data_IF_475496897102
#
_entry.id   IF_475496897102
#
_cell.length_a   1.000
_cell.length_b   1.000
_cell.length_c   1.000
_cell.angle_alpha   90.00
_cell.angle_beta   90.00
_cell.angle_gamma   90.00
#
_symmetry.space_group_name_H-M   'P 1'
#
loop_
_entity.id
_entity.type
_entity.pdbx_description
1 polymer ?
#
# COMPACT_ATOMS: atom_id res chain seq x y z
N UNK A 1 -39.46 -3.00 38.62
CA UNK A 1 -38.81 -3.92 38.21
C UNK A 1 -39.51 -3.87 36.88
N UNK A 2 -38.60 -3.12 35.70
CA UNK A 2 -38.51 -3.92 34.40
C UNK A 2 -37.33 -2.98 33.87
N UNK A 3 -36.83 -4.89 33.76
CA UNK A 3 -35.97 -5.27 33.01
C UNK A 3 -35.65 -4.79 31.47
N UNK A 4 -34.82 -2.92 31.30
CA UNK A 4 -34.77 -2.73 29.95
C UNK A 4 -33.97 -3.78 29.62
N UNK A 5 -34.59 -4.54 28.23
CA UNK A 5 -33.89 -5.23 27.40
C UNK A 5 -32.25 -5.13 27.22
N UNK A 6 -31.52 -5.73 27.19
CA UNK A 6 -30.08 -5.31 26.78
C UNK A 6 -30.16 -5.11 25.09
N UNK A 7 -29.93 -3.66 24.41
CA UNK A 7 -29.62 -3.64 23.53
C UNK A 7 -28.55 -4.72 22.70
N UNK A 8 -28.93 -4.97 21.44
CA UNK A 8 -27.86 -6.13 21.20
C UNK A 8 -26.76 -5.36 20.52
N UNK A 9 -24.98 -5.29 20.93
CA UNK A 9 -24.13 -5.01 20.70
C UNK A 9 -23.94 -5.03 19.09
N UNK A 10 -24.75 -4.83 18.18
CA UNK A 10 -24.35 -4.60 16.79
C UNK A 10 -23.25 -3.79 16.55
N UNK A 11 -22.05 -4.49 16.79
CA UNK A 11 -21.08 -3.98 16.38
C UNK A 11 -19.96 -5.03 15.52
N UNK A 12 -20.11 -6.05 14.84
CA UNK A 12 -19.19 -6.46 13.83
C UNK A 12 -18.72 -4.87 13.71
N UNK A 13 -17.45 -4.50 14.00
CA UNK A 13 -16.82 -3.76 13.23
C UNK A 13 -16.65 -3.87 11.91
N UNK A 14 -17.49 -3.21 10.72
CA UNK A 14 -17.59 -2.96 9.48
C UNK A 14 -16.27 -3.47 9.05
N UNK A 15 -15.60 -4.32 8.34
CA UNK A 15 -14.50 -4.74 8.14
C UNK A 15 -14.81 -4.87 6.77
N UNK A 16 -13.44 -3.65 5.76
CA UNK A 16 -13.91 -3.24 4.79
C UNK A 16 -13.06 -4.61 4.17
N UNK A 17 -13.29 -4.88 2.84
CA UNK A 17 -12.63 -6.20 1.90
C UNK A 17 -11.37 -5.47 1.59
N UNK A 18 -10.45 -6.72 1.13
CA UNK A 18 -9.24 -5.92 0.91
C UNK A 18 -9.00 -5.95 -0.41
N UNK A 19 -10.25 -6.34 -1.51
CA UNK A 19 -10.27 -5.55 -2.89
C UNK A 19 -10.64 -4.56 -2.64
N UNK A 20 -11.81 -3.37 -2.03
CA UNK A 20 -12.02 -2.15 -1.32
C UNK A 20 -10.56 -1.19 -1.12
N UNK A 21 -9.88 -1.84 0.28
CA UNK A 21 -8.49 -1.26 0.54
C UNK A 21 -8.30 -0.90 -1.20
N UNK A 22 -7.64 -1.88 -1.85
CA UNK A 22 -7.04 -1.92 -3.19
C UNK A 22 -7.75 -0.81 -3.82
N UNK A 23 -8.33 -0.93 -4.27
CA UNK A 23 -9.12 0.26 -5.19
C UNK A 23 -9.24 1.61 -4.06
N UNK A 24 -8.95 1.77 -3.09
CA UNK A 24 -8.71 3.34 -2.20
C UNK A 24 -7.89 3.46 -2.77
N UNK A 25 -6.76 2.71 -2.71
CA UNK A 25 -5.54 2.81 -3.18
C UNK A 25 -4.69 2.98 -4.75
N UNK A 26 -5.81 2.79 -5.33
CA UNK A 26 -5.39 2.26 -6.86
C UNK A 26 -4.70 3.17 -7.43
N UNK A 27 -4.56 4.94 -7.12
CA UNK A 27 -3.79 5.83 -8.08
C UNK A 27 -2.37 6.37 -7.56
N UNK A 28 -2.71 6.12 -5.84
CA UNK A 28 -1.14 6.05 -5.48
C UNK A 28 -0.28 4.90 -5.56
N UNK A 29 -0.93 3.62 -5.61
CA UNK A 29 -0.20 2.41 -5.94
C UNK A 29 0.57 2.30 -7.85
N UNK A 30 0.13 2.92 -8.69
CA UNK A 30 0.36 3.13 -9.49
C UNK A 30 0.85 4.15 -9.86
N UNK A 31 1.19 5.64 -9.01
CA UNK A 31 2.09 6.33 -9.00
C UNK A 31 3.50 5.78 -8.64
N UNK A 32 3.54 4.82 -7.52
CA UNK A 32 4.68 4.33 -6.98
C UNK A 32 5.03 3.26 -7.98
N UNK A 33 4.03 2.50 -8.91
CA UNK A 33 4.85 1.68 -9.94
C UNK A 33 5.62 2.81 -11.11
N UNK A 34 5.25 3.61 -11.28
CA UNK A 34 5.90 4.63 -12.17
C UNK A 34 6.90 4.87 -11.64
N UNK A 35 7.04 5.31 -10.08
CA UNK A 35 8.41 5.49 -9.83
C UNK A 35 9.21 4.49 -9.73
N UNK A 36 8.94 3.38 -9.33
CA UNK A 36 9.79 2.62 -9.17
C UNK A 36 10.59 1.88 -10.36
N UNK A 37 9.83 1.64 -11.58
CA UNK A 37 10.18 1.70 -12.44
C UNK A 37 11.38 2.86 -13.28
N UNK A 38 10.47 4.11 -12.67
CA UNK A 38 11.63 5.17 -13.06
C UNK A 38 12.91 5.28 -12.44
N UNK A 39 13.15 4.52 -11.00
CA UNK A 39 14.23 5.00 -10.27
C UNK A 39 15.01 3.55 -10.30
N UNK A 40 14.36 2.57 -11.29
CA UNK A 40 15.65 1.25 -10.78
C UNK A 40 15.72 1.37 -12.66
N UNK A 41 15.45 1.89 -13.41
CA UNK A 41 16.14 2.36 -15.37
C UNK A 41 17.09 1.89 -15.46
N UNK A 42 17.82 1.30 -15.93
CA UNK A 42 18.97 1.09 -16.11
C UNK A 42 19.46 0.37 -17.45
N UNK A 43 20.57 0.57 -17.44
CA UNK A 43 21.27 -0.03 -18.66
C UNK A 43 21.56 -1.59 -18.16
N UNK A 44 22.20 -1.95 -16.95
CA UNK A 44 21.92 -3.25 -16.47
C UNK A 44 20.74 -4.15 -16.47
N UNK A 45 20.55 -5.04 -17.33
CA UNK A 45 19.80 -5.99 -17.27
C UNK A 45 18.83 -6.37 -16.09
N UNK A 46 19.84 -7.09 -15.28
CA UNK A 46 19.35 -7.86 -13.65
C UNK A 46 18.39 -6.44 -13.16
N UNK A 47 19.34 -5.15 -13.15
CA UNK A 47 18.08 -4.58 -11.88
C UNK A 47 16.69 -4.04 -13.02
N UNK A 48 16.54 -4.23 -14.03
CA UNK A 48 15.24 -3.95 -14.75
C UNK A 48 14.46 -4.90 -14.25
N UNK A 49 14.81 -6.13 -14.16
CA UNK A 49 14.21 -7.96 -13.93
C UNK A 49 13.86 -7.16 -12.12
N UNK A 50 14.63 -6.68 -11.01
CA UNK A 50 13.97 -6.79 -10.01
C UNK A 50 13.02 -5.72 -9.80
N UNK A 51 12.94 -4.52 -10.42
CA UNK A 51 12.30 -3.66 -10.91
C UNK A 51 10.82 -4.40 -11.06
N UNK A 52 10.58 -5.35 -11.97
CA UNK A 52 9.34 -5.83 -12.93
C UNK A 52 9.29 -6.72 -11.63
N UNK A 53 10.16 -7.36 -10.96
CA UNK A 53 9.65 -8.53 -9.60
C UNK A 53 8.73 -7.67 -9.03
N UNK A 54 9.69 -6.48 -8.17
CA UNK A 54 8.80 -5.59 -7.34
C UNK A 54 7.34 -5.14 -7.98
N UNK A 55 7.24 -4.82 -9.12
CA UNK A 55 5.79 -4.35 -9.46
C UNK A 55 4.98 -5.44 -9.60
N UNK A 56 5.47 -6.29 -10.33
CA UNK A 56 4.45 -8.08 -10.45
C UNK A 56 3.73 -8.55 -8.94
N UNK A 57 5.08 -8.64 -8.11
CA UNK A 57 4.39 -8.51 -6.64
C UNK A 57 2.64 -8.28 -6.37
N UNK A 58 2.31 -6.96 -7.02
CA UNK A 58 1.33 -6.86 -7.54
C UNK A 58 0.39 -6.03 -6.23
N UNK A 59 -0.79 -6.56 -5.79
CA UNK A 59 -2.01 -6.01 -4.79
C UNK A 59 -1.18 -6.36 -3.64
N UNK A 60 -0.14 -6.90 -3.49
CA UNK A 60 0.25 -7.80 -1.94
C UNK A 60 0.86 -7.06 -1.42
N UNK A 61 1.22 -5.69 -2.10
CA UNK A 61 2.51 -4.81 -1.68
C UNK A 61 2.26 -3.99 0.13
N UNK A 62 2.16 -5.17 0.96
CA UNK A 62 1.41 -4.77 2.39
C UNK A 62 2.32 -3.21 2.76
N UNK A 63 3.30 -3.11 2.90
CA UNK A 63 4.29 -2.28 3.21
C UNK A 63 4.02 -0.69 2.68
N UNK A 64 4.18 -0.55 1.23
CA UNK A 64 3.81 0.21 0.70
C UNK A 64 2.43 0.68 0.78
N UNK A 65 1.40 -0.28 1.01
CA UNK A 65 -0.32 -0.05 0.58
C UNK A 65 -0.60 0.21 2.23
N UNK A 66 0.25 -0.16 3.25
CA UNK A 66 -0.14 0.57 4.49
C UNK A 66 0.15 1.91 4.98
N UNK A 67 1.71 2.16 4.41
CA UNK A 67 2.06 3.71 4.31
C UNK A 67 1.36 4.83 3.63
N UNK A 68 0.80 4.45 2.07
CA UNK A 68 -0.12 4.83 1.69
C UNK A 68 -1.43 5.55 1.93
N UNK A 69 -2.16 4.20 2.83
CA UNK A 69 -3.33 4.74 3.78
C UNK A 69 -2.99 5.45 4.64
N UNK A 70 -1.69 5.27 5.41
CA UNK A 70 -1.42 6.16 6.65
C UNK A 70 -1.46 7.76 6.02
N UNK A 71 -0.77 7.54 5.15
CA UNK A 71 -0.55 9.50 4.81
C UNK A 71 -1.99 9.61 4.44
N UNK A 72 -2.81 9.07 3.58
CA UNK A 72 -4.52 9.75 3.41
C UNK A 72 -4.98 9.91 5.01
N UNK A 73 -5.17 8.81 5.93
CA UNK A 73 -5.55 8.78 6.74
C UNK A 73 -5.43 10.37 7.97
N UNK A 74 -3.92 10.49 7.28
CA UNK A 74 -3.24 11.61 8.26
C UNK A 74 -3.44 13.11 7.27
N UNK A 75 -4.47 12.80 6.41
CA UNK A 75 -4.89 14.15 5.95
C UNK A 75 -3.71 14.74 4.90
N UNK A 76 -2.50 14.14 4.66
CA UNK A 76 -1.51 14.41 3.76
C UNK A 76 -1.51 14.79 2.79
N UNK A 77 -1.45 15.88 1.96
CA UNK A 77 -1.73 15.93 0.43
C UNK A 77 -0.35 16.53 -0.23
N UNK A 78 0.88 16.43 -0.32
CA UNK A 78 1.76 16.17 -0.82
C UNK A 78 2.08 15.31 -1.49
N UNK A 79 3.37 14.97 -2.06
CA UNK A 79 4.10 13.91 -2.92
C UNK A 79 4.95 12.79 -2.47
N UNK A 80 5.26 13.20 -1.20
CA UNK A 80 6.31 12.71 -0.85
C UNK A 80 6.30 11.19 -0.02
N UNK A 81 4.93 10.67 0.16
CA UNK A 81 4.59 9.52 1.01
C UNK A 81 4.52 8.02 -0.90
N UNK A 82 4.68 8.76 -1.56
CA UNK A 82 5.12 8.15 -3.13
C UNK A 82 6.22 7.45 -2.88
N UNK A 83 7.52 8.68 -2.98
CA UNK A 83 8.34 8.19 -2.88
C UNK A 83 9.17 7.70 -1.58
N UNK A 84 8.77 7.55 -0.47
CA UNK A 84 9.18 6.93 0.86
C UNK A 84 8.23 5.49 0.98
N UNK A 85 7.07 5.26 0.36
CA UNK A 85 6.49 4.01 -0.15
C UNK A 85 7.34 3.34 -0.98
N UNK A 86 7.66 3.98 -1.66
CA UNK A 86 8.80 2.79 -3.11
C UNK A 86 10.39 2.93 -2.19
N UNK A 87 10.88 3.49 -1.28
CA UNK A 87 12.33 3.63 -0.62
C UNK A 87 11.70 2.12 0.14
N UNK A 88 10.42 2.13 0.86
CA UNK A 88 10.44 1.34 1.89
C UNK A 88 10.07 0.24 1.25
N UNK A 89 9.73 -0.33 -0.21
CA UNK A 89 9.67 -1.54 -0.70
C UNK A 89 11.25 -1.80 -1.31
N UNK A 90 12.34 -0.98 -1.80
CA UNK A 90 13.19 -1.20 -2.20
C UNK A 90 13.98 -1.97 -0.84
N UNK A 91 14.18 -1.06 0.45
CA UNK A 91 14.60 -1.87 1.33
C UNK A 91 14.14 -3.48 1.88
N UNK A 92 12.74 -2.83 2.10
CA UNK A 92 12.47 -4.89 1.70
C UNK A 92 12.72 -5.86 0.83
N UNK A 93 13.00 -5.51 -0.40
CA UNK A 93 13.41 -5.97 -2.10
C UNK A 93 14.78 -6.55 -1.20
N UNK A 94 15.55 -5.49 -1.17
CA UNK A 94 17.10 -5.68 -0.94
C UNK A 94 17.41 -6.80 0.26
N UNK A 95 16.56 -6.74 1.61
CA UNK A 95 16.64 -8.28 2.77
C UNK A 95 16.10 -9.16 2.13
N UNK A 96 15.51 -9.38 0.82
CA UNK A 96 14.94 -10.60 0.47
C UNK A 96 15.95 -11.27 -0.23
N UNK A 97 16.67 -10.74 -1.16
CA UNK A 97 18.03 -10.90 -2.23
C UNK A 97 18.97 -11.09 -1.42
#
# INVERSE_FOLDING_TARGET
>A
MTLAAAQPRSSEARSMSLAAIQELSAEDRAAVDTLIRARLSSDVVLINQIAEHIIAAGGKRLRPLLLLLAARALGYAGRDHHQLAAVIEFIHTATLL
#
